data_IF_141219903184
#
_entry.id   IF_141219903184
#
_cell.length_a   1.000
_cell.length_b   1.000
_cell.length_c   1.000
_cell.angle_alpha   90.00
_cell.angle_beta   90.00
_cell.angle_gamma   90.00
#
_symmetry.space_group_name_H-M   'P 1'
#
loop_
_entity.id
_entity.type
_entity.pdbx_description
1 polymer ?
#
# COMPACT_ATOMS: atom_id res chain seq x y z
N UNK A 1 2.03 -21.93 -35.63
CA UNK A 1 2.66 -22.76 -34.62
C UNK A 1 3.55 -22.29 -33.94
N UNK A 2 3.32 -21.49 -32.74
CA UNK A 2 3.16 -22.69 -31.63
C UNK A 2 4.46 -22.97 -31.03
N UNK A 3 5.57 -22.95 -30.19
CA UNK A 3 5.15 -22.08 -28.75
C UNK A 3 7.07 -22.12 -28.05
N UNK A 4 6.91 -21.34 -27.08
CA UNK A 4 7.34 -21.25 -25.52
C UNK A 4 8.63 -22.10 -25.08
N UNK A 5 9.08 -21.58 -23.99
CA UNK A 5 10.48 -21.97 -23.31
C UNK A 5 11.36 -21.72 -23.67
N UNK A 6 12.29 -21.05 -22.77
CA UNK A 6 11.71 -20.74 -21.03
C UNK A 6 13.31 -20.38 -20.57
N UNK A 7 13.40 -18.89 -19.80
CA UNK A 7 14.25 -18.29 -19.25
C UNK A 7 13.84 -18.63 -17.81
N UNK A 8 14.10 -19.63 -17.46
CA UNK A 8 13.59 -20.33 -15.93
C UNK A 8 14.83 -19.58 -14.78
N UNK A 9 14.69 -18.98 -13.98
CA UNK A 9 14.79 -18.66 -12.65
C UNK A 9 16.19 -18.20 -12.62
N UNK A 10 16.33 -17.20 -11.38
CA UNK A 10 17.68 -16.95 -11.79
C UNK A 10 17.66 -16.31 -10.02
N UNK A 11 16.14 -15.93 -9.37
CA UNK A 11 16.30 -15.93 -7.75
C UNK A 11 16.26 -16.77 -7.16
N UNK A 12 15.90 -18.22 -7.17
CA UNK A 12 16.04 -19.48 -6.71
C UNK A 12 17.53 -20.10 -5.79
N UNK A 13 18.44 -19.76 -6.86
CA UNK A 13 19.47 -19.92 -6.44
C UNK A 13 20.42 -19.56 -4.85
N UNK A 14 20.02 -18.16 -4.98
CA UNK A 14 21.18 -17.48 -4.09
C UNK A 14 20.00 -17.52 -2.62
N UNK A 15 18.99 -18.39 -2.17
CA UNK A 15 18.94 -18.56 -1.15
C UNK A 15 18.89 -20.03 -0.19
N UNK A 16 19.65 -20.29 -0.76
CA UNK A 16 19.87 -21.90 0.32
C UNK A 16 21.57 -22.10 0.20
N UNK A 17 21.98 -21.75 1.05
CA UNK A 17 22.84 -22.29 1.39
C UNK A 17 22.92 -22.44 2.98
N UNK A 18 22.66 -23.63 3.74
CA UNK A 18 23.01 -24.24 4.82
C UNK A 18 24.20 -23.65 5.25
N UNK A 19 24.32 -23.18 7.28
CA UNK A 19 23.05 -23.97 7.98
C UNK A 19 23.90 -23.21 9.20
N UNK A 20 22.43 -22.87 9.81
CA UNK A 20 22.24 -22.31 10.98
C UNK A 20 20.74 -22.93 11.46
N UNK A 21 20.96 -22.89 12.62
CA UNK A 21 19.64 -23.99 13.55
C UNK A 21 18.57 -23.14 13.13
N UNK A 22 17.72 -24.85 12.36
CA UNK A 22 16.31 -24.47 12.25
C UNK A 22 15.31 -24.77 13.43
N UNK A 23 14.74 -23.46 14.29
CA UNK A 23 14.56 -23.80 15.27
C UNK A 23 12.94 -23.80 14.29
N UNK A 24 11.85 -24.90 14.68
CA UNK A 24 10.85 -24.97 14.08
C UNK A 24 9.59 -23.78 13.92
N UNK A 25 9.76 -23.42 12.81
CA UNK A 25 8.77 -22.04 12.28
C UNK A 25 7.70 -21.53 12.96
N UNK A 26 7.25 -22.93 12.88
CA UNK A 26 5.88 -23.16 13.24
C UNK A 26 5.62 -22.53 15.09
N UNK A 27 6.39 -22.34 15.63
CA UNK A 27 5.91 -21.54 17.24
C UNK A 27 5.98 -20.22 17.24
N UNK A 28 7.29 -19.55 16.48
CA UNK A 28 6.58 -18.04 16.65
C UNK A 28 5.70 -16.95 15.64
N UNK A 29 4.91 -16.34 16.58
CA UNK A 29 4.08 -14.89 16.15
C UNK A 29 5.05 -14.59 14.81
N UNK A 30 4.07 -13.41 13.71
CA UNK A 30 4.61 -13.05 12.87
C UNK A 30 5.06 -11.60 13.52
N UNK A 31 4.87 -11.29 14.95
CA UNK A 31 6.00 -9.91 15.72
C UNK A 31 7.16 -10.90 16.25
N UNK A 32 7.80 -11.79 16.62
CA UNK A 32 8.86 -12.36 16.84
C UNK A 32 9.49 -12.50 15.69
N UNK A 33 8.83 -13.34 14.77
CA UNK A 33 9.93 -12.98 13.57
C UNK A 33 10.30 -12.15 13.21
N UNK A 34 9.70 -10.65 12.83
CA UNK A 34 10.05 -9.77 12.82
C UNK A 34 11.03 -9.40 13.52
N UNK A 35 10.57 -9.44 14.83
CA UNK A 35 11.90 -8.82 15.58
C UNK A 35 13.07 -9.19 15.76
N UNK A 36 13.17 -10.95 15.25
CA UNK A 36 14.66 -11.70 15.15
C UNK A 36 15.20 -11.19 13.84
N UNK A 37 14.13 -11.13 12.39
CA UNK A 37 14.86 -10.38 11.37
C UNK A 37 15.91 -9.19 11.83
N UNK A 38 14.73 -7.73 12.55
CA UNK A 38 15.79 -6.51 12.54
C UNK A 38 17.02 -6.74 13.54
N UNK A 39 16.86 -7.57 14.46
CA UNK A 39 18.17 -7.82 14.74
C UNK A 39 19.04 -8.40 13.98
N UNK A 40 18.84 -9.82 13.46
CA UNK A 40 20.22 -10.52 13.20
C UNK A 40 20.28 -10.28 11.62
N UNK A 41 19.36 -9.65 10.83
CA UNK A 41 18.82 -9.48 8.94
C UNK A 41 19.76 -10.33 8.40
N UNK A 42 18.90 -11.48 8.90
CA UNK A 42 18.95 -12.93 8.41
C UNK A 42 18.16 -12.57 7.22
N UNK A 43 17.99 -12.79 6.12
CA UNK A 43 16.68 -12.84 5.18
C UNK A 43 16.18 -14.42 5.24
N UNK A 44 16.48 -15.71 5.58
CA UNK A 44 16.10 -16.61 6.61
C UNK A 44 14.70 -16.30 7.12
N UNK A 45 14.90 -15.31 8.05
CA UNK A 45 14.30 -14.72 8.90
C UNK A 45 13.00 -14.32 8.19
N UNK A 46 13.20 -13.89 6.96
CA UNK A 46 12.01 -12.86 6.40
C UNK A 46 11.33 -14.10 5.54
N UNK A 47 12.30 -15.03 5.30
CA UNK A 47 11.42 -16.46 5.11
C UNK A 47 10.37 -17.09 5.13
N UNK A 48 10.36 -17.39 6.83
CA UNK A 48 8.98 -17.64 7.08
C UNK A 48 7.89 -16.41 7.04
N UNK A 49 8.65 -15.59 7.06
CA UNK A 49 6.72 -14.67 6.69
C UNK A 49 6.49 -14.64 5.65
N UNK A 50 7.45 -14.55 4.47
CA UNK A 50 7.06 -15.10 2.82
C UNK A 50 6.09 -16.29 2.74
N UNK A 51 6.55 -17.45 3.49
CA UNK A 51 6.01 -18.57 3.09
C UNK A 51 4.57 -18.22 3.75
N UNK A 52 4.36 -18.21 4.74
CA UNK A 52 2.87 -18.07 5.70
C UNK A 52 2.50 -16.67 4.68
N UNK A 53 2.75 -15.86 4.22
CA UNK A 53 1.66 -14.48 3.78
C UNK A 53 1.88 -14.44 1.95
N UNK A 54 2.73 -15.38 1.46
CA UNK A 54 2.56 -15.21 0.39
C UNK A 54 1.32 -15.59 -0.73
N UNK A 55 0.66 -16.94 -0.20
CA UNK A 55 -1.09 -17.06 -1.18
C UNK A 55 -1.97 -16.05 -0.41
N UNK A 56 -1.92 -15.37 0.61
CA UNK A 56 -2.39 -13.85 1.03
C UNK A 56 -2.23 -12.77 -0.28
N UNK A 57 -0.83 -12.50 0.05
CA UNK A 57 -0.31 -11.10 -1.08
C UNK A 57 -0.83 -11.53 -2.64
N UNK A 58 -0.82 -12.95 -2.80
CA UNK A 58 -0.87 -13.29 -4.32
C UNK A 58 -2.38 -12.94 -4.63
N UNK A 59 -3.22 -13.83 -3.62
CA UNK A 59 -4.68 -13.61 -4.26
C UNK A 59 -5.38 -11.67 -4.33
N UNK A 60 -4.56 -11.18 -2.91
CA UNK A 60 -4.72 -9.81 -3.23
C UNK A 60 -4.25 -9.32 -4.38
N UNK A 61 -3.04 -9.48 -4.84
CA UNK A 61 -2.83 -8.79 -6.06
C UNK A 61 -2.96 -9.47 -7.31
N UNK A 62 -3.77 -10.87 -8.13
CA UNK A 62 -4.59 -11.03 -8.46
C UNK A 62 -6.13 -10.37 -8.80
N UNK A 63 -6.81 -10.09 -7.25
CA UNK A 63 -7.58 -9.34 -7.87
C UNK A 63 -7.74 -7.98 -8.53
N UNK A 64 -6.96 -7.51 -7.67
CA UNK A 64 -6.55 -5.85 -8.46
C UNK A 64 -6.10 -5.97 -9.81
N UNK A 65 -4.64 -6.78 -10.29
CA UNK A 65 -4.72 -6.91 -11.61
C UNK A 65 -4.80 -7.34 -12.88
N UNK A 66 -6.13 -8.09 -12.19
CA UNK A 66 -6.59 -9.02 -13.49
C UNK A 66 -5.94 -10.05 -13.90
N UNK A 67 -6.45 -10.60 -14.67
CA UNK A 67 -5.54 -11.77 -15.84
C UNK A 67 -5.07 -11.06 -16.36
N UNK A 68 -3.31 -11.30 -16.88
CA UNK A 68 -3.22 -12.64 -16.48
C UNK A 68 -2.60 -12.83 -15.03
N UNK A 69 -2.06 -14.14 -15.02
CA UNK A 69 -1.38 -14.13 -13.20
C UNK A 69 -0.24 -13.73 -13.02
N UNK A 70 0.31 -13.77 -14.42
CA UNK A 70 2.00 -13.20 -14.38
C UNK A 70 2.12 -11.74 -13.60
N UNK A 71 1.19 -11.16 -14.05
CA UNK A 71 1.01 -9.94 -13.25
C UNK A 71 1.13 -9.81 -12.13
N UNK A 72 0.25 -10.56 -11.58
CA UNK A 72 -0.05 -10.92 -10.00
C UNK A 72 1.32 -11.21 -9.40
N UNK A 73 1.97 -12.82 -9.98
CA UNK A 73 3.19 -12.86 -9.35
C UNK A 73 4.49 -12.03 -9.60
N UNK A 74 4.42 -11.43 -10.35
CA UNK A 74 5.20 -10.03 -10.49
C UNK A 74 5.12 -8.57 -9.37
N UNK A 75 4.10 -8.26 -9.47
CA UNK A 75 3.55 -7.78 -8.55
C UNK A 75 3.92 -8.19 -7.09
N UNK A 76 3.56 -9.44 -6.58
CA UNK A 76 3.99 -10.21 -5.19
C UNK A 76 5.61 -10.23 -5.38
N UNK A 77 6.34 -10.86 -5.61
CA UNK A 77 7.79 -10.48 -6.05
C UNK A 77 8.52 -9.44 -5.39
N UNK A 78 8.14 -8.45 -6.61
CA UNK A 78 8.73 -6.46 -5.99
C UNK A 78 7.81 -6.48 -4.81
N UNK A 79 7.07 -6.51 -4.20
CA UNK A 79 6.39 -6.28 -2.84
C UNK A 79 7.42 -7.04 -1.86
N UNK A 80 7.83 -8.55 -2.23
CA UNK A 80 8.14 -8.89 -1.12
C UNK A 80 9.95 -8.17 -1.37
N UNK A 81 10.47 -7.87 -2.44
CA UNK A 81 11.85 -7.39 -2.72
C UNK A 81 11.66 -6.18 -1.56
N UNK A 82 10.99 -4.97 -1.75
CA UNK A 82 11.18 -3.90 -1.27
C UNK A 82 11.05 -4.25 0.29
N UNK A 83 10.16 -5.14 1.23
CA UNK A 83 9.90 -5.69 2.33
C UNK A 83 10.72 -5.89 2.96
N UNK A 84 11.65 -6.74 2.59
CA UNK A 84 13.35 -6.60 3.05
C UNK A 84 13.81 -5.81 3.33
N UNK A 85 13.85 -4.33 2.55
CA UNK A 85 14.62 -3.26 3.39
C UNK A 85 13.84 -2.69 4.32
N UNK A 86 12.06 -2.59 4.03
CA UNK A 86 11.12 -1.98 4.36
C UNK A 86 11.12 -2.49 5.79
N UNK A 87 11.19 -3.58 6.37
CA UNK A 87 11.10 -4.02 7.72
C UNK A 87 12.16 -4.32 8.79
N UNK A 88 13.38 -3.42 8.09
CA UNK A 88 14.65 -3.24 8.79
C UNK A 88 14.04 -2.31 9.82
N UNK A 89 13.34 -1.18 9.10
CA UNK A 89 13.35 0.11 9.64
C UNK A 89 11.91 0.27 10.25
N UNK A 90 10.76 -0.36 9.69
CA UNK A 90 9.48 -0.14 10.42
C UNK A 90 9.39 -1.21 11.00
N UNK A 91 8.13 -1.53 11.91
CA UNK A 91 7.80 -2.77 12.52
C UNK A 91 6.05 -2.29 12.68
N UNK A 92 5.26 -3.01 12.11
CA UNK A 92 4.01 -2.79 12.20
C UNK A 92 3.36 -3.83 13.48
N UNK A 93 2.01 -2.71 14.06
CA UNK A 93 2.11 -3.96 15.14
C UNK A 93 1.00 -4.93 14.98
N UNK A 94 0.53 -4.66 12.83
CA UNK A 94 -0.90 -5.81 13.32
C UNK A 94 -0.14 -6.00 11.46
N UNK A 95 1.02 -7.27 11.37
CA UNK A 95 1.54 -7.38 10.58
C UNK A 95 0.53 -7.75 9.15
N UNK A 96 -0.30 -8.82 9.44
CA UNK A 96 -1.36 -9.19 8.43
C UNK A 96 -1.79 -8.38 7.89
N UNK A 97 -2.73 -7.07 8.77
CA UNK A 97 -3.63 -6.07 8.04
C UNK A 97 -2.51 -5.18 7.30
N UNK A 98 -1.78 -4.70 7.85
CA UNK A 98 -0.61 -4.05 7.21
C UNK A 98 0.07 -4.32 5.94
N UNK A 99 0.47 -5.84 5.77
CA UNK A 99 0.69 -6.45 4.65
C UNK A 99 -0.23 -6.62 3.59
N UNK A 100 -0.99 -6.72 3.58
CA UNK A 100 -2.48 -6.45 3.11
C UNK A 100 -3.09 -5.16 2.16
N UNK A 101 -2.88 -3.96 3.34
CA UNK A 101 -2.81 -2.75 2.99
C UNK A 101 -2.00 -2.32 1.84
N UNK A 102 -0.61 -2.90 2.18
CA UNK A 102 0.67 -2.19 1.37
C UNK A 102 0.72 -3.21 -0.04
N UNK A 103 0.24 -4.29 0.09
CA UNK A 103 0.25 -5.17 -1.28
C UNK A 103 -1.50 -4.54 -2.01
N UNK A 104 -2.04 -4.44 -1.42
CA UNK A 104 -3.41 -3.54 -2.10
C UNK A 104 -2.88 -1.84 -2.93
N UNK A 105 -2.10 -1.82 -1.91
CA UNK A 105 -1.75 0.10 -1.97
C UNK A 105 -0.24 -0.02 -4.01
N UNK A 106 0.40 -1.07 -3.69
CA UNK A 106 1.03 -1.78 -4.64
C UNK A 106 0.85 -1.62 -6.06
N UNK A 107 -0.21 -2.99 -5.83
CA UNK A 107 -1.41 -2.80 -7.67
C UNK A 107 -2.03 -1.67 -7.46
N UNK A 108 -2.34 -0.98 -6.82
CA UNK A 108 -2.79 0.37 -7.10
C UNK A 108 -1.82 1.27 -8.11
N UNK A 109 -0.89 1.23 -7.41
CA UNK A 109 0.43 2.22 -8.32
C UNK A 109 0.20 1.70 -9.50
N UNK A 110 1.02 -0.03 -9.54
CA UNK A 110 0.74 -0.36 -10.81
C UNK A 110 0.15 0.23 -11.89
N UNK A 111 -1.54 -0.27 -11.44
CA UNK A 111 -2.35 0.31 -12.05
C UNK A 111 -2.39 1.69 -12.68
N UNK A 112 -2.05 2.73 -12.36
CA UNK A 112 -1.96 4.36 -12.21
C UNK A 112 -0.40 4.17 -13.22
N UNK A 113 0.58 3.63 -13.00
CA UNK A 113 1.84 3.33 -13.86
C UNK A 113 1.21 3.05 -15.24
N UNK A 114 0.35 1.87 -15.75
CA UNK A 114 -0.15 1.38 -17.13
C UNK A 114 -0.81 2.40 -17.59
N UNK A 115 -2.03 3.23 -16.66
CA UNK A 115 -2.84 4.09 -16.95
C UNK A 115 -1.82 5.25 -17.71
N UNK A 116 -0.75 5.33 -17.20
CA UNK A 116 -0.20 6.91 -17.79
C UNK A 116 1.05 6.61 -19.14
N UNK A 117 1.12 4.77 -19.50
CA UNK A 117 2.07 4.70 -20.47
C UNK A 117 3.39 4.39 -20.01
N UNK A 118 3.78 4.46 -18.33
CA UNK A 118 5.03 4.89 -18.25
C UNK A 118 5.31 3.06 -17.81
N UNK A 119 6.42 2.31 -18.61
CA UNK A 119 6.63 0.82 -17.82
C UNK A 119 7.12 1.04 -16.37
N UNK A 120 6.64 -0.02 -15.97
CA UNK A 120 6.56 -0.24 -14.62
C UNK A 120 8.22 -1.14 -14.53
N UNK A 121 8.34 0.12 -14.02
CA UNK A 121 10.20 -0.11 -13.31
C UNK A 121 11.05 1.04 -12.83
N UNK A 122 10.01 1.89 -12.35
CA UNK A 122 10.81 2.99 -11.16
C UNK A 122 11.00 1.94 -10.07
N UNK A 123 11.73 2.57 -9.42
CA UNK A 123 12.49 2.18 -7.90
C UNK A 123 10.84 2.00 -7.08
N UNK A 124 10.32 1.14 -6.15
CA UNK A 124 9.19 1.14 -4.86
C UNK A 124 9.66 1.94 -3.79
N UNK A 125 9.72 3.44 -4.31
CA UNK A 125 10.55 3.95 -3.10
C UNK A 125 9.23 4.83 -2.50
N UNK A 126 8.24 4.20 -2.86
CA UNK A 126 7.22 5.66 -2.80
C UNK A 126 5.76 4.96 -2.17
N UNK A 127 5.76 3.58 -1.51
CA UNK A 127 4.82 3.48 -1.27
C UNK A 127 3.92 4.03 0.29
N UNK A 128 3.06 4.81 0.25
CA UNK A 128 2.25 5.39 1.71
C UNK A 128 3.11 4.81 3.02
N UNK A 129 3.76 5.44 3.66
CA UNK A 129 4.23 4.41 5.01
C UNK A 129 2.87 3.97 5.72
N UNK A 130 3.60 2.40 5.82
CA UNK A 130 2.14 1.36 5.96
C UNK A 130 1.34 1.60 7.32
N UNK A 131 2.44 2.38 8.16
CA UNK A 131 2.09 3.24 9.36
C UNK A 131 0.65 4.44 9.21
N UNK A 132 0.35 4.68 8.20
CA UNK A 132 -0.24 5.30 7.88
C UNK A 132 -2.09 4.92 7.21
N UNK A 133 -1.77 3.52 7.65
CA UNK A 133 -3.34 2.48 6.80
C UNK A 133 -4.47 2.04 8.12
N UNK A 134 -3.88 1.47 9.53
CA UNK A 134 -4.94 1.31 10.07
C UNK A 134 -6.38 1.94 10.23
N UNK A 135 -6.58 2.71 9.81
CA UNK A 135 -7.99 4.02 9.28
C UNK A 135 -8.44 3.19 8.65
N UNK A 136 -8.17 2.27 7.35
CA UNK A 136 -9.20 2.03 6.09
C UNK A 136 -9.68 0.31 6.04
N UNK A 137 -9.18 -0.37 6.96
CA UNK A 137 -9.57 -1.66 7.43
C UNK A 137 -10.67 -2.04 7.62
N UNK A 138 -11.63 -1.36 7.90
CA UNK A 138 -13.38 -1.44 7.87
C UNK A 138 -14.41 -0.37 7.62
N UNK A 139 -14.53 -1.61 6.18
CA UNK A 139 -15.95 -1.63 5.37
C UNK A 139 -16.30 -2.45 4.89
N UNK A 140 -17.11 -3.21 4.83
CA UNK A 140 -18.13 -4.42 4.32
C UNK A 140 -18.84 -3.92 3.35
N UNK A 141 -18.92 -4.82 1.88
CA UNK A 141 -18.91 -4.73 0.87
C UNK A 141 -20.94 -4.18 0.73
N UNK A 142 -21.02 -3.18 0.07
CA UNK A 142 -22.60 -3.04 0.06
C UNK A 142 -23.32 -4.06 -1.09
N UNK A 143 -24.24 -3.65 -0.66
CA UNK A 143 -25.22 -4.53 -1.45
C UNK A 143 -26.47 -3.19 -2.16
N UNK A 144 -26.89 -3.59 -3.86
CA UNK A 144 -27.31 -3.27 -4.54
C UNK A 144 -28.81 -2.28 -4.75
N UNK A 145 -29.34 -2.05 -3.75
CA UNK A 145 -30.75 -1.78 -3.07
C UNK A 145 -30.98 0.01 -2.48
N UNK A 146 -29.70 0.67 -2.90
CA UNK A 146 -29.41 2.09 -2.22
C UNK A 146 -29.11 3.17 -3.10
N UNK A 147 -29.97 3.63 -4.52
CA UNK A 147 -29.28 3.65 -5.11
C UNK A 147 -30.03 5.54 -5.02
N UNK A 148 -31.03 5.31 -4.52
CA UNK A 148 -32.02 6.98 -4.66
C UNK A 148 -31.55 7.94 -2.86
N UNK A 149 -31.33 6.84 -2.23
CA UNK A 149 -31.39 7.60 -0.90
C UNK A 149 -29.94 8.13 -0.39
N UNK A 150 -29.10 7.39 -1.48
CA UNK A 150 -27.62 7.26 -1.82
C UNK A 150 -27.03 8.51 -2.61
N UNK A 151 -27.65 9.19 -3.61
CA UNK A 151 -27.40 10.42 -3.79
C UNK A 151 -27.66 11.05 -3.25
N UNK A 152 -28.41 11.37 -2.41
CA UNK A 152 -28.57 12.60 -1.20
C UNK A 152 -27.30 12.27 -0.44
N UNK A 153 -26.93 11.25 0.32
CA UNK A 153 -26.06 10.81 1.06
C UNK A 153 -24.29 11.21 0.41
N UNK A 154 -24.41 11.24 -1.11
CA UNK A 154 -23.22 11.33 -2.00
C UNK A 154 -22.97 12.92 -1.93
N UNK A 155 -24.27 13.60 -2.20
CA UNK A 155 -23.85 14.86 -2.01
C UNK A 155 -23.74 15.52 -1.12
N UNK A 156 -23.72 15.11 0.05
CA UNK A 156 -23.79 15.84 1.36
C UNK A 156 -22.53 15.14 1.92
N UNK A 157 -22.31 13.60 1.64
CA UNK A 157 -20.37 13.43 1.57
C UNK A 157 -19.41 14.63 0.88
N UNK A 158 -19.56 14.57 -0.64
CA UNK A 158 -19.04 15.30 -1.08
C UNK A 158 -18.94 17.01 -0.99
N UNK A 159 -20.26 17.41 -0.30
CA UNK A 159 -19.74 19.10 0.19
C UNK A 159 -19.14 18.50 1.87
N UNK A 160 -19.07 17.36 2.58
CA UNK A 160 -18.58 17.55 4.18
C UNK A 160 -17.04 17.42 3.54
N UNK A 161 -16.54 16.75 2.26
CA UNK A 161 -15.41 16.69 1.70
C UNK A 161 -14.53 17.77 1.03
N UNK A 162 -14.84 19.05 0.23
CA UNK A 162 -14.95 20.17 0.04
C UNK A 162 -14.70 21.36 1.43
N UNK A 163 -15.85 21.06 2.25
CA UNK A 163 -15.39 21.59 3.58
C UNK A 163 -13.98 20.94 4.14
N UNK A 164 -13.79 19.80 4.59
CA UNK A 164 -12.57 19.26 5.05
C UNK A 164 -11.35 19.82 4.24
N UNK A 165 -11.58 20.11 3.18
CA UNK A 165 -10.01 20.15 2.15
C UNK A 165 -10.19 21.87 2.62
N UNK A 166 -11.25 22.64 2.49
CA UNK A 166 -10.69 23.98 2.68
C UNK A 166 -9.87 24.43 3.88
N UNK A 167 -10.36 23.32 4.95
CA UNK A 167 -9.22 23.95 6.20
C UNK A 167 -8.13 23.17 6.26
N UNK A 168 -7.64 22.38 5.66
CA UNK A 168 -6.17 22.04 5.29
C UNK A 168 -5.19 23.37 4.87
N UNK A 169 -4.03 23.29 5.23
CA UNK A 169 -2.85 24.29 4.85
C UNK A 169 -2.54 24.30 3.24
N UNK A 170 -2.60 25.38 2.25
CA UNK A 170 -2.43 25.36 1.52
C UNK A 170 -1.53 24.72 0.65
N UNK A 171 -0.24 24.16 1.39
CA UNK A 171 1.22 23.42 0.75
C UNK A 171 0.50 21.64 1.14
N UNK A 172 -0.18 20.91 1.71
CA UNK A 172 -1.16 19.96 2.09
C UNK A 172 -2.04 19.93 1.21
N UNK A 173 -2.76 20.49 0.83
CA UNK A 173 -4.07 20.73 0.05
C UNK A 173 -3.34 20.22 -1.24
N UNK A 174 -2.59 21.25 -1.94
CA UNK A 174 -1.87 21.00 -3.24
C UNK A 174 -1.09 20.35 -2.86
N UNK A 175 -0.50 19.21 -2.47
CA UNK A 175 -0.28 18.08 -2.29
C UNK A 175 -0.79 16.90 -2.38
N UNK A 176 -2.17 17.03 -2.00
CA UNK A 176 -3.09 15.58 -1.70
C UNK A 176 -3.75 16.46 -3.12
N UNK A 177 -4.62 17.17 -3.80
CA UNK A 177 -4.95 17.44 -4.75
C UNK A 177 -3.59 16.98 -6.18
N UNK A 178 -2.74 17.44 -6.47
CA UNK A 178 -1.66 16.59 -7.12
C UNK A 178 -1.61 15.47 -7.42
N UNK A 179 -1.49 14.43 -5.85
CA UNK A 179 -1.00 13.20 -5.48
C UNK A 179 -2.75 12.00 -5.95
N UNK A 180 -3.43 12.82 -5.55
CA UNK A 180 -4.60 11.71 -5.37
C UNK A 180 -5.81 12.36 -6.34
N UNK A 181 -5.64 13.46 -6.92
CA UNK A 181 -6.98 13.76 -7.98
C UNK A 181 -6.40 14.00 -9.32
N UNK A 182 -4.98 14.83 -9.05
CA UNK A 182 -3.82 14.78 -10.45
C UNK A 182 -3.20 13.52 -10.67
N UNK A 183 -3.54 12.37 -9.86
CA UNK A 183 -2.70 11.18 -10.03
C UNK A 183 -1.23 10.95 -10.20
N UNK A 184 -0.80 12.06 -9.87
CA UNK A 184 0.54 12.34 -9.67
C UNK A 184 1.53 11.83 -8.56
N UNK A 185 3.03 11.05 -8.82
CA UNK A 185 4.37 10.17 -8.44
C UNK A 185 4.39 11.42 -7.54
N UNK A 186 5.47 10.98 -6.43
CA UNK A 186 5.75 12.17 -5.78
C UNK A 186 6.74 13.00 -6.44
N UNK A 187 7.48 12.03 -7.10
CA UNK A 187 8.39 12.81 -8.00
C UNK A 187 7.45 14.06 -8.93
N UNK A 188 6.91 13.81 -9.37
CA UNK A 188 6.03 14.58 -10.27
C UNK A 188 5.32 15.74 -9.13
N UNK A 189 4.94 15.40 -7.94
CA UNK A 189 4.49 16.32 -7.42
C UNK A 189 5.80 17.41 -6.68
N UNK A 190 6.63 16.83 -6.70
CA UNK A 190 7.95 17.52 -6.29
C UNK A 190 8.12 18.65 -7.35
N UNK A 191 8.04 18.59 -8.32
CA UNK A 191 8.77 18.86 -9.67
C UNK A 191 7.40 20.26 -9.90
N UNK A 192 6.30 19.40 -9.52
CA UNK A 192 5.11 20.55 -9.80
C UNK A 192 5.01 21.79 -8.58
N UNK A 193 5.39 21.66 -7.47
CA UNK A 193 5.74 22.43 -6.35
C UNK A 193 6.95 23.54 -5.52
N UNK A 194 7.97 22.32 -6.39
CA UNK A 194 9.11 22.99 -5.94
C UNK A 194 9.74 22.35 -4.89
N UNK A 195 8.52 21.97 -3.35
CA UNK A 195 8.98 21.07 -2.68
C UNK A 195 9.75 20.13 -2.36
N UNK A 196 11.05 19.85 -1.21
CA UNK A 196 11.79 18.35 -1.17
C UNK A 196 10.93 17.69 -0.78
N UNK A 197 10.99 16.16 -1.57
CA UNK A 197 10.32 15.25 -1.02
C UNK A 197 10.16 14.80 0.06
N UNK A 198 10.87 14.79 0.74
CA UNK A 198 10.61 14.63 2.23
C UNK A 198 9.41 15.21 2.95
N UNK A 199 9.42 16.85 2.20
CA UNK A 199 8.29 17.60 2.77
C UNK A 199 7.20 17.34 2.17
N UNK A 200 6.81 17.07 0.83
CA UNK A 200 6.12 16.31 0.28
C UNK A 200 5.53 15.45 0.99
N UNK A 201 6.33 14.39 1.36
CA UNK A 201 5.62 12.75 2.04
C UNK A 201 5.34 13.21 3.44
N UNK A 202 5.98 14.48 4.11
CA UNK A 202 4.96 14.94 5.15
C UNK A 202 3.58 15.62 5.12
N UNK A 203 3.76 16.63 4.17
CA UNK A 203 2.26 17.18 3.62
C UNK A 203 1.42 16.27 3.21
N UNK A 204 1.62 15.41 2.65
CA UNK A 204 0.68 14.19 1.82
C UNK A 204 0.35 13.47 3.42
N UNK A 205 1.01 13.20 4.39
CA UNK A 205 0.77 12.23 5.51
C UNK A 205 -0.27 13.58 6.77
N UNK A 206 0.27 14.47 6.75
CA UNK A 206 -0.54 15.13 7.74
C UNK A 206 -1.83 15.86 6.99
N UNK A 207 -1.38 16.02 6.02
CA UNK A 207 -3.10 16.17 4.77
C UNK A 207 -4.00 15.74 5.39
N UNK A 208 -3.43 13.98 4.94
CA UNK A 208 -4.28 13.04 5.29
C UNK A 208 -5.00 12.66 7.15
N UNK A 209 -4.32 12.69 7.92
CA UNK A 209 -4.56 12.72 8.89
C UNK A 209 -5.52 13.74 9.38
N UNK A 210 -5.51 15.26 8.74
CA UNK A 210 -6.39 16.60 9.15
C UNK A 210 -7.78 16.37 8.49
N UNK A 211 -7.51 15.80 6.85
CA UNK A 211 -8.66 15.80 6.45
C UNK A 211 -9.64 14.37 7.26
N UNK A 212 -9.20 13.28 7.20
CA UNK A 212 -9.80 12.15 8.05
C UNK A 212 -10.39 12.97 9.59
N UNK A 213 -9.61 13.25 9.84
CA UNK A 213 -10.01 14.25 11.30
C UNK A 213 -11.45 15.92 11.13
N UNK A 214 -10.93 16.03 10.15
CA UNK A 214 -12.34 17.07 9.71
C UNK A 214 -13.48 16.35 9.56
N UNK A 215 -13.54 15.67 7.63
CA UNK A 215 -14.19 15.28 8.01
C UNK A 215 -15.07 13.85 8.54
N UNK A 216 -14.79 13.30 10.05
CA UNK A 216 -15.35 13.13 10.37
C UNK A 216 -16.15 13.79 11.80
N UNK A 217 -15.64 14.86 12.10
CA UNK A 217 -16.57 15.70 12.77
C UNK A 217 -17.36 16.31 11.58
N UNK A 218 -17.16 16.36 10.42
CA UNK A 218 -18.18 17.29 9.02
C UNK A 218 -19.47 16.32 9.28
N UNK A 219 -19.06 15.36 8.99
CA UNK A 219 -19.88 13.94 9.27
C UNK A 219 -20.83 14.09 10.69
N UNK A 220 -19.94 14.11 11.55
CA UNK A 220 -20.77 14.13 13.07
C UNK A 220 -22.01 15.17 13.12
N UNK A 221 -21.38 16.36 12.83
CA UNK A 221 -22.46 17.35 13.09
C UNK A 221 -23.50 17.52 12.24
N UNK A 222 -23.27 16.69 10.88
CA UNK A 222 -24.53 16.53 9.78
C UNK A 222 -25.35 15.52 10.30
N UNK A 223 -25.11 14.57 11.11
CA UNK A 223 -26.02 13.34 11.54
C UNK A 223 -26.59 13.93 12.79
N UNK A 224 -26.30 14.53 13.78
CA UNK A 224 -26.60 15.48 14.97
C UNK A 224 -27.81 16.36 14.66
N UNK A 225 -27.82 17.11 13.22
CA UNK A 225 -28.94 17.91 12.72
C UNK A 225 -30.49 17.29 12.03
#
# INVERSE_FOLDING_TARGET
MAASVGTRSYLATVLFRRRASFVPSAALSDQEVLARYRQGGDVADLGVLYERHLPEVFAVCRRYLAPPDEDAQDASMQLFEHLVVKLRTHTPDNFGAWLYATARNHCLMELRARRRGTASGGPLLLLPDATEVETAAARQLPDAAAEAEEDAQHEANLQALELSLSHLPPDQRRCLELFYLEEKTYQEVVTSTGLALNLVKSHLQNGRRMLKRTLHKELRIRNDE
#
